data_IF_583585877801
#
_entry.id   IF_583585877801
#
_cell.length_a   1.000
_cell.length_b   1.000
_cell.length_c   1.000
_cell.angle_alpha   90.00
_cell.angle_beta   90.00
_cell.angle_gamma   90.00
#
_symmetry.space_group_name_H-M   'P 1'
#
loop_
_entity.id
_entity.type
_entity.pdbx_description
1 polymer ?
#
# COMPACT_ATOMS: atom_id res chain seq x y z
N UNK A 1 26.13 4.27 -0.44
CA UNK A 1 25.92 5.57 -1.56
C UNK A 1 24.68 4.51 -2.51
N UNK A 2 24.75 3.71 -2.68
CA UNK A 2 23.53 3.11 -4.01
C UNK A 2 22.78 3.03 -3.30
N UNK A 3 22.34 2.61 -2.22
CA UNK A 3 20.50 2.28 -1.32
C UNK A 3 19.53 4.22 -1.30
N UNK A 4 20.75 5.01 -1.45
CA UNK A 4 19.76 6.28 -1.65
C UNK A 4 19.64 6.49 -2.54
N UNK A 5 20.03 6.25 -3.96
CA UNK A 5 19.48 6.48 -5.54
C UNK A 5 18.69 5.60 -5.88
N UNK A 6 18.25 4.59 -5.28
CA UNK A 6 16.91 3.50 -5.55
C UNK A 6 16.05 4.10 -4.53
N UNK A 7 15.68 4.50 -3.47
CA UNK A 7 14.36 5.07 -2.96
C UNK A 7 14.58 6.37 -3.73
N UNK A 8 15.41 7.25 -4.03
CA UNK A 8 15.02 8.73 -5.13
C UNK A 8 14.72 8.27 -6.12
N UNK A 9 14.61 7.26 -6.78
CA UNK A 9 14.15 6.98 -8.06
C UNK A 9 12.68 6.53 -8.20
N UNK A 10 12.65 5.63 -6.94
CA UNK A 10 11.35 5.40 -6.76
C UNK A 10 10.32 6.31 -6.62
N UNK A 11 10.86 7.51 -5.44
CA UNK A 11 10.14 8.78 -5.35
C UNK A 11 10.00 9.36 -6.65
N UNK A 12 10.97 9.61 -7.22
CA UNK A 12 10.70 10.75 -8.27
C UNK A 12 9.19 9.60 -9.64
N UNK A 13 9.66 8.83 -9.60
CA UNK A 13 8.80 7.98 -10.44
C UNK A 13 7.44 8.55 -9.79
N UNK A 14 7.19 8.02 -8.74
CA UNK A 14 5.62 8.11 -7.66
C UNK A 14 5.63 9.88 -8.19
N UNK A 15 6.02 10.44 -8.22
CA UNK A 15 6.03 11.99 -8.00
C UNK A 15 5.61 12.04 -9.71
N UNK A 16 6.43 11.75 -11.05
CA UNK A 16 5.90 11.68 -12.51
C UNK A 16 4.33 12.19 -12.69
N UNK A 17 3.78 10.82 -12.02
CA UNK A 17 1.97 11.28 -12.75
C UNK A 17 1.67 12.80 -11.42
N UNK A 18 2.36 13.22 -10.62
CA UNK A 18 1.88 14.06 -9.96
C UNK A 18 2.07 15.03 -11.01
N UNK A 19 3.51 15.56 -10.79
CA UNK A 19 3.46 16.70 -12.09
C UNK A 19 2.97 16.85 -13.26
N UNK A 20 2.68 15.62 -13.78
CA UNK A 20 1.98 15.90 -15.16
C UNK A 20 0.45 15.94 -14.79
N UNK A 21 -0.32 15.54 -13.73
CA UNK A 21 -1.24 16.07 -13.34
C UNK A 21 -1.42 17.56 -12.71
N UNK A 22 -0.71 17.95 -12.24
CA UNK A 22 -0.39 19.57 -12.18
C UNK A 22 -0.20 20.50 -13.52
N UNK A 23 0.77 20.02 -13.97
CA UNK A 23 0.78 21.35 -15.36
C UNK A 23 -0.37 21.06 -16.13
N UNK A 24 -1.11 19.70 -16.26
CA UNK A 24 -2.47 19.44 -16.82
C UNK A 24 -3.58 20.34 -15.93
N UNK A 25 -3.79 20.16 -14.58
CA UNK A 25 -4.49 21.38 -14.26
C UNK A 25 -4.45 22.76 -14.25
N UNK A 26 -3.06 23.02 -14.28
CA UNK A 26 -2.75 24.32 -14.51
C UNK A 26 -3.22 24.93 -15.89
N UNK A 27 -3.35 24.05 -17.12
CA UNK A 27 -3.47 24.18 -18.56
C UNK A 27 -5.39 24.34 -18.37
N UNK A 28 -5.90 23.46 -18.10
CA UNK A 28 -7.01 23.28 -17.88
C UNK A 28 -7.95 24.66 -17.31
N UNK A 29 -7.20 24.73 -16.01
CA UNK A 29 -7.92 26.42 -15.51
C UNK A 29 -7.81 27.22 -16.38
N UNK A 30 -6.13 27.61 -16.95
CA UNK A 30 -6.37 28.38 -18.06
C UNK A 30 -7.23 28.11 -19.66
N UNK A 31 -7.38 27.12 -19.53
CA UNK A 31 -8.27 27.29 -20.65
C UNK A 31 -9.67 27.66 -20.70
N UNK A 32 -9.68 27.26 -18.88
CA UNK A 32 -11.40 28.06 -18.12
C UNK A 32 -11.41 29.23 -17.83
N UNK A 33 -10.15 29.62 -18.01
CA UNK A 33 -10.66 31.42 -17.68
C UNK A 33 -10.67 32.21 -18.88
N UNK A 34 -9.91 31.16 -20.37
CA UNK A 34 -10.39 32.06 -21.41
C UNK A 34 -11.52 31.34 -22.24
N UNK A 35 -12.55 30.65 -21.41
CA UNK A 35 -13.66 30.62 -22.02
C UNK A 35 -14.38 29.27 -22.17
N UNK A 36 -13.15 28.36 -21.91
CA UNK A 36 -13.14 26.51 -22.08
C UNK A 36 -14.16 25.93 -21.06
N UNK A 37 -15.61 26.13 -20.98
CA UNK A 37 -16.44 25.19 -19.78
C UNK A 37 -16.99 23.68 -20.34
N UNK A 38 -15.94 23.29 -21.00
CA UNK A 38 -16.14 21.97 -21.76
C UNK A 38 -14.54 21.25 -21.33
N UNK A 39 -14.67 20.12 -21.41
CA UNK A 39 -13.13 19.27 -21.22
C UNK A 39 -12.72 19.02 -22.56
N UNK A 40 -11.43 19.35 -22.88
CA UNK A 40 -11.08 20.21 -23.89
C UNK A 40 -9.74 19.58 -24.39
N UNK A 41 -8.45 19.03 -23.42
CA UNK A 41 -7.41 18.79 -23.17
C UNK A 41 -7.05 17.24 -24.03
N UNK A 42 -8.10 16.26 -23.79
CA UNK A 42 -8.08 15.61 -24.09
C UNK A 42 -8.00 14.95 -26.19
N UNK A 43 -8.53 16.24 -26.59
CA UNK A 43 -8.30 16.73 -27.89
C UNK A 43 -7.23 16.81 -28.24
N UNK A 44 -6.39 17.42 -27.53
CA UNK A 44 -4.85 17.67 -28.15
C UNK A 44 -4.10 16.49 -28.20
N UNK A 45 -4.40 15.38 -27.45
CA UNK A 45 -3.67 14.25 -27.72
C UNK A 45 -3.43 13.98 -28.72
N UNK A 46 -4.65 14.32 -29.56
CA UNK A 46 -4.18 13.17 -31.33
C UNK A 46 -2.66 13.90 -31.86
N UNK A 47 -2.83 15.34 -31.78
CA UNK A 47 -1.86 16.47 -32.61
C UNK A 47 -0.41 16.00 -31.84
N UNK A 48 0.01 16.09 -30.67
CA UNK A 48 0.85 15.26 -29.66
C UNK A 48 1.42 14.24 -30.23
N UNK A 49 0.25 13.29 -30.26
CA UNK A 49 1.07 12.16 -31.10
C UNK A 49 1.67 12.16 -32.53
N UNK A 50 1.19 12.95 -33.68
CA UNK A 50 1.76 13.38 -34.42
C UNK A 50 3.00 14.10 -34.30
N UNK A 51 3.07 14.80 -33.13
CA UNK A 51 4.41 15.49 -33.34
C UNK A 51 5.62 14.64 -32.87
N UNK A 52 4.83 13.74 -31.61
CA UNK A 52 5.82 12.79 -30.70
C UNK A 52 6.38 11.47 -31.39
N UNK A 53 5.46 10.96 -31.93
CA UNK A 53 5.13 9.56 -32.57
C UNK A 53 6.48 8.74 -33.18
N UNK A 54 7.28 9.97 -33.70
CA UNK A 54 8.68 9.41 -34.21
C UNK A 54 9.40 9.11 -33.24
N UNK A 55 9.68 9.47 -32.38
CA UNK A 55 10.63 9.44 -30.82
C UNK A 55 9.88 8.35 -29.81
N UNK A 56 8.38 8.42 -30.06
CA UNK A 56 7.75 7.59 -29.06
C UNK A 56 6.55 6.90 -29.47
N UNK A 57 6.97 6.12 -30.02
CA UNK A 57 5.71 5.05 -30.98
C UNK A 57 4.67 4.62 -29.86
N UNK A 58 4.91 4.17 -28.77
CA UNK A 58 3.79 3.94 -28.06
C UNK A 58 2.84 4.13 -27.67
N UNK A 59 2.88 5.57 -27.77
CA UNK A 59 2.03 6.63 -27.37
C UNK A 59 0.93 6.78 -28.72
N UNK A 60 1.02 5.96 -29.79
CA UNK A 60 -0.09 5.66 -31.39
C UNK A 60 -0.56 4.62 -30.43
N UNK A 61 0.12 3.46 -30.66
CA UNK A 61 -0.45 2.16 -29.78
C UNK A 61 -1.49 2.07 -28.46
N UNK A 62 -1.54 3.32 -27.94
CA UNK A 62 -2.08 3.13 -26.43
C UNK A 62 -3.33 4.84 -26.51
N UNK A 63 -3.12 5.22 -27.75
CA UNK A 63 -3.88 6.97 -28.32
C UNK A 63 -5.09 6.14 -27.33
N UNK A 64 -6.14 5.41 -27.28
CA UNK A 64 -7.42 5.21 -26.50
C UNK A 64 -7.27 5.35 -25.44
N UNK A 65 -6.83 4.80 -25.13
CA UNK A 65 -6.64 4.94 -23.18
C UNK A 65 -6.00 6.11 -22.88
N UNK A 66 -5.02 6.60 -23.57
CA UNK A 66 -4.41 8.17 -23.04
C UNK A 66 -5.99 9.50 -23.42
N UNK A 67 -6.38 9.10 -24.48
CA UNK A 67 -7.36 10.25 -24.29
C UNK A 67 -8.26 9.97 -23.60
N UNK A 68 -9.11 8.46 -22.98
CA UNK A 68 -10.08 7.88 -21.81
C UNK A 68 -9.33 8.66 -21.13
N UNK A 69 -7.84 8.14 -20.34
CA UNK A 69 -7.89 8.70 -19.21
C UNK A 69 -7.25 10.35 -18.64
N UNK A 70 -6.93 10.80 -19.84
CA UNK A 70 -7.02 12.21 -19.96
C UNK A 70 -8.39 13.00 -19.81
N UNK A 71 -9.41 12.69 -20.14
CA UNK A 71 -10.79 12.92 -20.54
C UNK A 71 -11.47 12.93 -19.03
N UNK A 72 -11.53 11.71 -18.47
CA UNK A 72 -11.77 11.14 -17.22
C UNK A 72 -11.57 12.16 -16.09
N UNK A 73 -10.04 12.59 -16.20
CA UNK A 73 -9.33 13.80 -15.20
C UNK A 73 -9.97 14.59 -15.30
N UNK A 74 -9.46 15.52 -16.25
CA UNK A 74 -10.49 16.71 -16.76
C UNK A 74 -11.67 16.81 -16.19
N UNK A 75 -12.88 15.93 -16.52
CA UNK A 75 -14.05 15.81 -15.90
C UNK A 75 -14.11 16.06 -14.39
N UNK A 76 -13.22 15.25 -13.84
CA UNK A 76 -13.48 15.09 -12.35
C UNK A 76 -12.11 16.40 -11.75
N UNK A 77 -11.93 17.17 -12.64
CA UNK A 77 -11.21 18.24 -12.52
C UNK A 77 -11.82 19.47 -12.67
N UNK A 78 -12.81 19.77 -13.70
CA UNK A 78 -14.10 20.66 -14.02
C UNK A 78 -14.89 20.34 -12.43
N UNK A 79 -15.20 19.52 -12.22
CA UNK A 79 -16.07 19.82 -11.25
C UNK A 79 -15.38 20.42 -9.63
N UNK A 80 -14.06 19.60 -9.56
CA UNK A 80 -13.49 20.26 -8.45
C UNK A 80 -13.30 21.84 -8.75
N UNK A 81 -13.10 22.44 -9.91
CA UNK A 81 -12.94 23.68 -10.18
C UNK A 81 -13.66 24.28 -10.02
N UNK A 82 -15.03 23.70 -10.78
CA UNK A 82 -16.20 24.73 -10.20
C UNK A 82 -16.48 25.42 -8.67
N UNK A 83 -16.88 23.78 -8.00
CA UNK A 83 -16.90 23.84 -6.34
C UNK A 83 -15.51 25.06 -5.54
N UNK A 84 -14.77 24.53 -6.18
CA UNK A 84 -13.46 25.36 -5.25
C UNK A 84 -13.43 26.74 -5.70
N UNK A 85 -13.57 27.34 -7.01
CA UNK A 85 -13.88 28.67 -7.50
C UNK A 85 -14.89 28.85 -6.75
N UNK A 86 -15.96 28.28 -6.28
CA UNK A 86 -17.10 28.46 -5.76
C UNK A 86 -17.03 29.22 -4.18
N UNK A 87 -16.54 28.15 -3.50
CA UNK A 87 -16.10 28.09 -2.50
C UNK A 87 -15.12 29.15 -1.85
N UNK A 88 -14.04 29.50 -2.99
CA UNK A 88 -13.22 30.74 -3.06
C UNK A 88 -13.90 31.94 -2.89
N UNK A 89 -14.54 32.33 -3.91
CA UNK A 89 -15.42 34.00 -4.32
C UNK A 89 -16.31 33.81 -3.50
N UNK A 90 -17.15 33.00 -2.62
CA UNK A 90 -17.77 33.46 -1.36
C UNK A 90 -17.22 33.82 -0.68
N UNK A 91 -15.91 32.92 0.02
CA UNK A 91 -15.46 33.33 1.05
C UNK A 91 -14.37 34.91 0.26
N UNK A 92 -13.98 35.24 -0.66
CA UNK A 92 -13.56 36.34 -0.95
C UNK A 92 -14.65 37.78 -0.60
N UNK A 93 -15.71 37.37 -1.21
CA UNK A 93 -16.81 38.30 -0.96
C UNK A 93 -17.34 38.55 0.67
N UNK A 94 -16.94 37.35 1.60
CA UNK A 94 -17.23 38.01 3.38
C UNK A 94 -15.99 38.16 3.97
N UNK A 95 -14.53 38.16 3.19
CA UNK A 95 -13.73 39.04 3.75
C UNK A 95 -13.37 40.31 4.54
N UNK A 96 -13.05 40.78 5.29
CA UNK A 96 -12.78 42.06 5.72
C UNK A 96 -11.31 42.45 5.77
N UNK A 97 -10.30 41.33 5.88
CA UNK A 97 -9.09 41.54 5.70
C UNK A 97 -8.30 41.06 4.02
N UNK A 98 -7.21 41.31 3.52
CA UNK A 98 -6.52 41.11 2.31
C UNK A 98 -5.91 39.95 2.53
N UNK A 99 -5.92 39.08 3.67
CA UNK A 99 -5.09 38.14 3.60
C UNK A 99 -6.30 36.59 4.00
N UNK A 100 -5.92 35.28 3.06
CA UNK A 100 -7.27 34.49 2.46
C UNK A 100 -6.42 33.20 3.91
N UNK A 101 -7.34 33.25 5.00
CA UNK A 101 -7.11 32.46 6.25
C UNK A 101 -6.50 31.05 5.24
N UNK A 102 -5.21 30.54 6.04
CA UNK A 102 -4.84 29.10 6.18
C UNK A 102 -5.64 27.75 6.14
N UNK A 103 -6.53 28.57 7.33
CA UNK A 103 -7.71 26.98 7.29
C UNK A 103 -8.83 26.88 6.18
N UNK A 104 -9.17 27.75 5.66
CA UNK A 104 -9.95 27.78 4.21
C UNK A 104 -8.73 27.43 3.14
N UNK A 105 -7.32 27.78 2.82
CA UNK A 105 -7.14 26.99 2.07
C UNK A 105 -6.29 25.38 1.87
N UNK A 106 -6.33 25.50 3.44
CA UNK A 106 -6.31 23.85 3.78
C UNK A 106 -7.44 22.93 3.48
N UNK A 107 -8.68 23.61 3.82
CA UNK A 107 -10.35 23.04 3.46
C UNK A 107 -10.27 22.60 1.97
N UNK A 108 -9.76 23.29 1.29
CA UNK A 108 -9.92 23.42 -0.52
C UNK A 108 -9.32 22.43 -1.20
N UNK A 109 -7.53 22.31 -0.19
CA UNK A 109 -6.72 21.63 -0.63
C UNK A 109 -7.36 19.86 -0.18
N UNK A 110 -7.64 19.78 1.03
CA UNK A 110 -7.74 18.70 1.40
C UNK A 110 -9.18 17.82 1.66
N UNK A 111 -10.63 18.63 1.49
CA UNK A 111 -11.75 18.18 1.34
C UNK A 111 -12.46 18.57 -0.23
N UNK A 112 -12.00 19.29 -1.28
CA UNK A 112 -12.32 19.34 -2.09
C UNK A 112 -11.47 18.98 -3.29
N UNK A 113 -10.04 18.98 -3.01
CA UNK A 113 -8.99 18.50 -3.74
C UNK A 113 -8.74 19.39 -4.97
N UNK A 114 -8.87 21.03 -4.44
CA UNK A 114 -8.45 22.32 -5.23
C UNK A 114 -6.95 22.40 -5.03
N UNK A 115 -5.98 22.56 -5.84
CA UNK A 115 -4.67 22.62 -5.37
C UNK A 115 -4.19 23.98 -4.58
N UNK A 116 -3.18 23.89 -3.60
CA UNK A 116 -2.81 24.93 -3.16
C UNK A 116 -2.27 26.19 -3.73
N UNK A 117 -1.52 25.38 -5.06
CA UNK A 117 -1.08 26.18 -5.92
C UNK A 117 -2.24 27.11 -7.11
N UNK A 118 -3.25 26.50 -7.35
CA UNK A 118 -4.49 27.39 -7.95
C UNK A 118 -4.58 28.60 -7.01
N UNK A 119 -5.35 27.91 -5.92
CA UNK A 119 -5.38 29.10 -4.87
C UNK A 119 -4.83 30.31 -4.76
N UNK A 120 -3.28 29.84 -4.62
CA UNK A 120 -2.68 31.48 -4.66
C UNK A 120 -2.23 32.12 -6.15
N UNK A 121 -2.58 31.42 -6.99
CA UNK A 121 -2.51 32.32 -8.21
C UNK A 121 -3.84 32.80 -8.30
N UNK A 122 -5.08 32.17 -8.08
CA UNK A 122 -6.21 33.32 -7.79
C UNK A 122 -6.00 34.56 -7.01
N UNK A 123 -5.22 34.32 -5.51
CA UNK A 123 -5.53 35.07 -4.62
C UNK A 123 -4.23 36.06 -4.84
N UNK A 124 -3.62 36.20 -6.05
CA UNK A 124 -2.29 36.90 -6.54
C UNK A 124 -2.95 37.61 -7.74
N UNK A 125 -3.80 36.87 -8.27
CA UNK A 125 -5.04 38.14 -9.21
C UNK A 125 -6.00 38.88 -8.58
N UNK A 126 -6.33 38.70 -7.23
CA UNK A 126 -7.06 39.43 -6.71
C UNK A 126 -6.91 40.23 -5.63
N UNK A 127 -5.32 40.44 -5.68
CA UNK A 127 -4.01 41.06 -4.52
C UNK A 127 -4.57 40.39 -3.50
N UNK A 128 -4.58 39.58 -2.99
CA UNK A 128 -4.58 39.19 -2.04
C UNK A 128 -3.67 38.23 -1.54
N UNK A 129 -3.21 38.35 -0.07
CA UNK A 129 -2.09 37.63 0.31
C UNK A 129 -2.71 35.97 0.93
N UNK A 130 -1.92 35.30 1.22
CA UNK A 130 -2.21 33.78 2.38
C UNK A 130 -1.86 33.71 3.17
N UNK A 131 -2.25 32.96 4.42
CA UNK A 131 -1.66 32.94 5.31
C UNK A 131 -1.17 31.30 5.49
N UNK A 132 0.08 31.29 4.54
CA UNK A 132 0.83 30.18 4.18
C UNK A 132 1.47 29.14 5.28
N UNK A 133 2.04 30.01 6.82
CA UNK A 133 1.96 29.44 7.92
C UNK A 133 1.29 28.57 8.40
N UNK A 134 -0.11 29.28 8.67
CA UNK A 134 -1.12 28.71 8.89
C UNK A 134 -1.82 27.30 8.23
N UNK A 135 -1.54 27.46 6.68
CA UNK A 135 -1.74 26.27 5.71
C UNK A 135 -0.73 24.73 6.12
N UNK A 136 0.91 25.49 6.33
CA UNK A 136 1.67 24.35 6.22
C UNK A 136 1.22 23.85 7.48
N UNK A 137 0.87 24.49 8.75
CA UNK A 137 0.62 23.48 10.53
C UNK A 137 -0.61 23.00 10.00
N UNK A 138 -1.69 23.05 9.57
CA UNK A 138 -2.75 22.14 9.00
C UNK A 138 -2.52 21.09 8.42
N UNK A 139 -1.51 21.04 7.46
CA UNK A 139 -1.03 20.03 6.74
C UNK A 139 0.08 19.10 7.15
N UNK A 140 0.55 19.54 8.43
CA UNK A 140 1.54 19.20 9.12
C UNK A 140 0.85 18.46 9.82
N UNK A 141 -0.14 18.46 10.70
CA UNK A 141 -1.05 18.06 11.55
C UNK A 141 -0.98 17.15 10.88
N UNK A 142 -2.42 17.03 9.69
CA UNK A 142 -2.77 15.90 8.77
C UNK A 142 -1.89 15.09 8.71
N UNK A 143 -0.03 15.13 8.64
CA UNK A 143 0.44 14.11 8.24
C UNK A 143 0.70 13.66 9.77
N UNK A 144 1.20 14.38 10.85
CA UNK A 144 0.98 13.35 11.86
C UNK A 144 -0.08 12.65 12.25
N UNK A 145 -1.55 12.87 12.20
CA UNK A 145 -2.42 11.80 12.03
C UNK A 145 -2.34 10.91 11.38
N UNK A 146 -1.70 10.85 10.43
CA UNK A 146 -1.63 10.03 9.28
C UNK A 146 -0.45 9.25 9.70
N UNK A 147 0.15 9.73 10.18
CA UNK A 147 1.77 9.25 10.77
C UNK A 147 1.44 8.19 12.03
N UNK A 148 0.57 8.51 12.96
CA UNK A 148 0.08 8.26 14.29
C UNK A 148 -0.23 6.50 13.57
N UNK A 149 -0.92 6.47 12.81
CA UNK A 149 -1.31 5.11 12.42
C UNK A 149 0.26 4.23 11.78
N UNK A 150 1.38 4.99 11.85
CA UNK A 150 2.93 4.29 11.42
C UNK A 150 3.72 4.56 12.24
N UNK A 151 3.49 4.93 13.25
CA UNK A 151 4.82 5.43 14.35
C UNK A 151 5.50 4.53 14.47
N UNK A 152 5.41 3.12 14.34
CA UNK A 152 6.26 2.04 14.60
C UNK A 152 7.29 1.87 13.66
N UNK A 153 7.38 2.41 12.42
CA UNK A 153 8.33 2.49 11.23
C UNK A 153 9.57 3.26 11.92
N UNK A 154 9.59 4.28 12.30
CA UNK A 154 10.74 5.18 12.74
C UNK A 154 10.83 5.35 14.18
N UNK A 155 10.57 4.28 15.07
CA UNK A 155 10.92 3.38 16.14
C UNK A 155 11.67 2.50 15.89
N UNK A 156 11.85 1.94 14.54
CA UNK A 156 12.93 0.74 15.31
C UNK A 156 14.16 0.85 14.98
N UNK A 157 14.87 0.02 16.29
CA UNK A 157 16.43 0.25 16.35
C UNK A 157 16.70 -0.06 15.64
N UNK A 158 18.39 0.33 15.30
CA UNK A 158 19.22 -0.23 13.97
C UNK A 158 19.93 -1.58 14.45
N UNK A 159 19.87 -2.28 13.62
CA UNK A 159 20.22 -3.81 13.19
C UNK A 159 21.45 -4.14 12.78
N UNK A 160 22.45 -2.72 12.54
CA UNK A 160 23.33 -2.91 11.95
C UNK A 160 24.92 -4.06 12.77
N UNK A 161 25.52 -4.50 12.11
CA UNK A 161 26.01 -5.38 13.45
C UNK A 161 25.47 -7.11 13.88
N UNK A 162 24.37 -7.26 13.43
CA UNK A 162 23.67 -8.57 13.79
C UNK A 162 23.53 -9.50 12.70
N UNK A 163 23.68 -10.48 13.08
CA UNK A 163 23.76 -11.57 12.11
C UNK A 163 22.31 -11.73 11.81
N UNK A 164 22.39 -12.37 10.05
CA UNK A 164 21.04 -12.04 9.62
C UNK A 164 19.80 -13.42 10.18
N UNK A 165 18.65 -12.98 10.24
CA UNK A 165 17.89 -14.04 10.65
C UNK A 165 17.40 -15.30 9.69
N UNK A 166 17.48 -16.73 10.43
CA UNK A 166 16.65 -17.48 9.49
C UNK A 166 14.77 -17.49 9.56
N UNK A 167 14.32 -17.04 8.81
CA UNK A 167 13.02 -17.58 8.57
C UNK A 167 12.43 -18.71 8.38
N UNK A 168 12.04 -19.60 9.44
CA UNK A 168 10.73 -20.86 9.73
C UNK A 168 9.93 -20.72 9.08
N UNK A 169 8.80 -19.65 9.58
CA UNK A 169 7.46 -19.38 9.68
C UNK A 169 6.44 -19.88 7.97
N UNK A 170 7.28 -20.17 7.19
CA UNK A 170 6.08 -20.86 6.20
C UNK A 170 5.99 -22.16 6.51
N UNK A 171 6.30 -22.93 7.44
CA UNK A 171 6.41 -24.59 7.48
C UNK A 171 5.58 -24.86 9.28
N UNK A 172 6.30 -23.98 9.95
CA UNK A 172 6.37 -23.78 11.14
C UNK A 172 5.91 -22.43 11.93
N UNK A 173 4.92 -23.20 12.94
CA UNK A 173 4.28 -21.79 13.96
C UNK A 173 5.41 -22.00 15.17
N UNK A 174 5.62 -22.79 15.45
CA UNK A 174 7.09 -22.87 16.44
C UNK A 174 8.35 -22.87 16.06
N UNK A 175 9.38 -22.53 17.06
CA UNK A 175 10.88 -22.53 16.92
C UNK A 175 11.72 -22.22 18.01
N UNK A 176 12.36 -22.90 18.62
CA UNK A 176 13.21 -22.68 19.78
C UNK A 176 14.02 -21.83 19.14
N UNK A 177 14.91 -20.43 19.88
CA UNK A 177 15.17 -19.18 19.30
C UNK A 177 16.23 -18.92 20.06
N UNK A 178 17.62 -18.52 19.76
CA UNK A 178 18.67 -17.80 20.36
C UNK A 178 18.68 -16.12 20.50
N UNK A 179 18.28 -16.14 21.28
CA UNK A 179 18.27 -14.40 21.55
C UNK A 179 19.55 -13.34 21.09
N UNK A 180 19.53 -12.79 19.81
CA UNK A 180 21.21 -12.06 19.52
C UNK A 180 21.18 -10.74 20.61
N UNK A 181 20.40 -10.25 20.60
CA UNK A 181 20.06 -8.52 20.49
C UNK A 181 19.14 -8.17 21.74
N UNK A 182 18.77 -7.49 22.35
CA UNK A 182 17.56 -6.75 23.30
C UNK A 182 17.82 -5.55 23.16
N UNK A 183 16.79 -4.84 22.34
CA UNK A 183 16.68 -2.94 22.65
C UNK A 183 15.67 -2.67 23.66
N UNK A 184 15.91 -1.28 24.47
CA UNK A 184 14.64 -0.66 25.05
C UNK A 184 15.06 1.05 24.53
N UNK A 185 14.21 1.20 24.11
CA UNK A 185 14.13 2.98 23.66
C UNK A 185 15.44 2.91 22.44
N UNK A 186 15.23 2.21 21.45
CA UNK A 186 16.68 2.31 20.84
C UNK A 186 17.86 2.06 21.35
N UNK A 187 18.22 1.75 22.76
CA UNK A 187 19.56 1.44 23.67
C UNK A 187 19.82 -0.05 23.65
N UNK A 188 21.02 -1.14 22.70
CA UNK A 188 21.17 -2.16 23.48
C UNK A 188 21.43 -2.27 24.79
N UNK A 189 20.59 -3.37 25.40
CA UNK A 189 20.58 -3.62 26.74
C UNK A 189 20.95 -5.41 26.86
N UNK A 190 21.50 -6.42 27.80
CA UNK A 190 21.77 -7.17 28.05
C UNK A 190 20.69 -8.20 28.65
N UNK A 191 19.71 -7.19 29.25
CA UNK A 191 18.68 -8.15 29.60
C UNK A 191 17.24 -7.21 29.70
N UNK A 192 15.90 -7.46 30.03
CA UNK A 192 14.76 -6.52 29.97
C UNK A 192 13.85 -7.84 31.34
N UNK A 193 13.19 -7.09 32.03
CA UNK A 193 12.46 -7.24 33.24
C UNK A 193 10.66 -7.32 32.72
N UNK A 194 10.52 -7.68 34.01
CA UNK A 194 8.70 -7.73 33.72
C UNK A 194 7.93 -6.89 33.72
N UNK A 195 7.23 -6.81 32.86
CA UNK A 195 6.40 -5.68 32.11
C UNK A 195 7.19 -4.38 31.16
N UNK A 196 8.01 -4.80 31.01
CA UNK A 196 9.33 -3.82 30.11
C UNK A 196 8.93 -4.21 28.48
N UNK A 197 8.52 -2.91 27.55
CA UNK A 197 8.24 -3.04 26.29
C UNK A 197 9.81 -3.36 25.82
N UNK A 198 10.36 -4.22 25.03
CA UNK A 198 11.42 -3.86 24.40
C UNK A 198 11.28 -4.20 22.39
N UNK A 199 12.39 -4.00 21.99
CA UNK A 199 12.57 -4.86 20.94
C UNK A 199 13.55 -6.13 20.91
N UNK A 200 13.48 -6.99 20.45
CA UNK A 200 14.56 -7.95 20.23
C UNK A 200 14.84 -8.83 18.86
N UNK A 201 16.36 -9.21 18.86
CA UNK A 201 15.97 -10.20 17.44
C UNK A 201 16.73 -11.63 17.82
N UNK A 202 16.79 -12.25 17.08
CA UNK A 202 16.77 -13.68 17.22
C UNK A 202 17.69 -14.24 15.89
N UNK A 203 18.83 -15.46 16.16
CA UNK A 203 19.27 -16.26 14.71
C UNK A 203 17.79 -17.04 14.35
N UNK A 204 16.92 -17.23 14.67
CA UNK A 204 15.76 -18.23 13.81
C UNK A 204 14.83 -17.43 14.30
N UNK A 205 13.29 -17.24 13.21
CA UNK A 205 12.16 -16.89 13.97
C UNK A 205 10.99 -17.48 12.75
N UNK A 206 9.49 -18.40 13.52
CA UNK A 206 8.90 -18.27 13.07
C UNK A 206 7.64 -17.05 12.46
N UNK A 207 7.90 -16.14 13.44
CA UNK A 207 7.35 -15.01 12.75
C UNK A 207 7.18 -14.50 11.44
N UNK A 208 6.19 -14.21 10.79
CA UNK A 208 6.31 -12.87 9.71
C UNK A 208 6.72 -11.54 9.60
N UNK A 209 7.56 -11.27 9.33
CA UNK A 209 7.89 -9.72 9.46
C UNK A 209 6.82 -8.79 8.25
N UNK A 210 6.38 -7.91 8.86
CA UNK A 210 5.39 -7.15 8.27
C UNK A 210 6.51 -6.71 6.70
N UNK A 211 5.30 -7.17 5.44
CA UNK A 211 5.97 -6.88 4.00
C UNK A 211 4.71 -7.31 2.94
N UNK A 212 4.87 -6.56 2.07
CA UNK A 212 3.89 -6.85 0.41
C UNK A 212 2.38 -6.57 1.21
N UNK A 213 2.45 -5.68 2.18
CA UNK A 213 1.05 -5.47 2.43
C UNK A 213 0.33 -6.64 3.46
N UNK A 214 0.99 -7.35 3.68
CA UNK A 214 0.76 -8.27 4.99
C UNK A 214 1.25 -7.80 6.12
N UNK A 215 0.50 -7.58 7.44
CA UNK A 215 0.97 -7.11 8.84
C UNK A 215 1.96 -8.37 9.05
N UNK A 216 2.64 -7.85 10.53
CA UNK A 216 3.26 -8.88 10.78
C UNK A 216 2.70 -9.33 12.36
N UNK A 217 3.54 -10.75 12.25
CA UNK A 217 2.83 -12.00 12.70
C UNK A 217 2.93 -11.17 14.74
N UNK A 218 1.78 -11.86 15.47
CA UNK A 218 1.78 -12.19 16.89
C UNK A 218 1.62 -13.57 17.51
N UNK A 219 2.20 -13.04 18.52
CA UNK A 219 2.38 -14.26 19.58
C UNK A 219 3.22 -14.39 20.65
N UNK A 220 3.78 -15.48 21.32
CA UNK A 220 4.39 -15.03 22.40
C UNK A 220 5.58 -16.20 22.40
N UNK A 221 6.80 -15.50 23.33
CA UNK A 221 7.91 -16.21 23.51
C UNK A 221 7.78 -16.79 24.91
N UNK A 222 8.53 -17.71 25.54
CA UNK A 222 8.64 -18.84 26.74
C UNK A 222 10.16 -19.05 26.75
N UNK A 223 10.71 -18.93 28.09
CA UNK A 223 12.22 -19.80 28.63
C UNK A 223 11.49 -20.11 29.78
N UNK A 224 12.65 -20.74 30.26
CA UNK A 224 12.70 -21.33 31.74
C UNK A 224 12.68 -20.03 32.68
N UNK A 225 13.11 -18.95 32.47
CA UNK A 225 13.06 -17.84 33.29
C UNK A 225 11.85 -16.32 32.74
N UNK A 226 11.19 -16.40 31.61
CA UNK A 226 10.42 -15.27 31.53
C UNK A 226 9.53 -16.05 30.12
N UNK A 227 8.31 -15.51 30.21
CA UNK A 227 7.65 -15.17 29.05
C UNK A 227 7.14 -14.01 28.80
N UNK A 228 6.83 -14.01 27.61
CA UNK A 228 6.14 -12.20 27.26
C UNK A 228 5.34 -12.54 26.03
N UNK A 229 4.81 -11.51 25.62
CA UNK A 229 3.68 -11.18 24.51
C UNK A 229 4.54 -10.67 23.37
N UNK A 230 4.65 -11.10 22.31
CA UNK A 230 4.90 -10.46 20.58
C UNK A 230 4.04 -9.65 20.33
N UNK A 231 4.50 -8.28 20.01
CA UNK A 231 3.29 -7.77 20.02
C UNK A 231 2.83 -7.43 18.04
N UNK A 232 4.07 -7.10 17.53
CA UNK A 232 4.51 -7.43 15.60
C UNK A 232 5.54 -7.58 15.98
N UNK A 233 5.90 -7.99 14.59
CA UNK A 233 7.17 -8.46 13.71
C UNK A 233 7.72 -7.27 12.60
N UNK A 234 8.97 -7.46 13.06
CA UNK A 234 8.95 -6.52 11.34
C UNK A 234 10.92 -6.62 10.97
N UNK A 235 10.98 -6.39 9.36
CA UNK A 235 12.07 -6.45 8.74
C UNK A 235 12.84 -4.86 8.52
N UNK A 236 14.54 -5.19 9.07
CA UNK A 236 15.43 -4.40 8.77
C UNK A 236 16.74 -5.00 7.96
N UNK A 237 16.96 -4.76 6.69
CA UNK A 237 17.41 -6.07 6.00
C UNK A 237 16.91 -7.51 5.88
N UNK A 238 17.93 -8.11 6.51
CA UNK A 238 17.57 -9.66 6.70
C UNK A 238 17.57 -10.13 8.34
N UNK A 239 17.60 -8.93 9.00
CA UNK A 239 17.43 -9.43 10.40
C UNK A 239 16.15 -8.81 10.54
N UNK A 240 15.20 -9.78 11.49
CA UNK A 240 13.79 -9.89 12.24
C UNK A 240 13.52 -9.18 13.22
N UNK A 241 13.35 -8.16 13.81
CA UNK A 241 12.88 -7.32 14.98
C UNK A 241 11.42 -7.27 15.46
N UNK A 242 11.64 -8.23 16.43
CA UNK A 242 10.36 -8.28 17.20
C UNK A 242 10.02 -7.66 18.61
N UNK A 243 8.62 -7.00 18.55
CA UNK A 243 8.31 -5.74 19.47
C UNK A 243 7.52 -6.83 20.39
N UNK A 244 7.62 -7.07 21.73
CA UNK A 244 7.01 -7.59 22.71
C UNK A 244 7.40 -6.91 24.31
N UNK A 245 6.33 -7.39 25.50
CA UNK A 245 6.44 -6.86 26.24
C UNK A 245 7.16 -8.47 27.28
N UNK A 246 8.00 -8.11 27.93
CA UNK A 246 8.20 -8.92 29.01
C UNK A 246 6.64 -9.55 30.07
N UNK A 247 6.17 -10.49 30.46
CA UNK A 247 4.77 -10.64 30.75
C UNK A 247 5.22 -11.00 32.16
N UNK A 248 6.56 -12.27 32.56
CA UNK A 248 6.65 -12.75 33.79
C UNK A 248 8.44 -12.82 33.47
N UNK A 249 9.26 -12.55 34.65
CA UNK A 249 10.82 -12.98 34.87
C UNK A 249 11.83 -12.06 33.78
N UNK A 250 12.82 -12.66 33.76
CA UNK A 250 13.76 -11.54 33.35
C UNK A 250 14.31 -12.49 31.86
N UNK A 251 14.23 -11.80 30.39
CA UNK A 251 14.84 -12.14 29.52
C UNK A 251 16.40 -11.56 29.06
N UNK A 252 17.33 -12.38 28.34
CA UNK A 252 19.10 -11.61 28.69
C UNK A 252 19.19 -12.00 26.87
N UNK A 253 20.16 -11.45 26.73
CA UNK A 253 20.68 -11.56 25.44
C UNK A 253 22.05 -13.45 25.57
N UNK A 254 21.46 -14.20 24.63
CA UNK A 254 22.00 -15.47 24.39
C UNK A 254 20.92 -16.37 24.84
N UNK A 255 19.71 -15.97 25.58
CA UNK A 255 18.61 -17.21 26.04
C UNK A 255 18.13 -17.63 25.03
N UNK A 256 18.13 -18.68 25.15
CA UNK A 256 17.20 -19.37 24.20
C UNK A 256 15.37 -19.76 24.79
N UNK A 257 14.76 -19.42 23.77
CA UNK A 257 13.06 -18.88 23.95
C UNK A 257 12.80 -19.55 22.91
N UNK A 258 11.41 -20.47 23.25
CA UNK A 258 10.59 -20.73 22.13
C UNK A 258 9.43 -19.93 21.78
N UNK A 259 9.73 -19.76 21.20
CA UNK A 259 8.64 -18.61 20.13
C UNK A 259 7.44 -19.64 19.48
N UNK A 260 6.31 -19.16 19.64
CA UNK A 260 4.62 -19.27 19.30
C UNK A 260 3.41 -18.69 18.39
N UNK A 261 3.84 -18.58 16.91
CA UNK A 261 2.92 -17.34 16.60
C UNK A 261 1.63 -18.22 17.17
N UNK A 262 0.44 -16.98 17.14
CA UNK A 262 -0.81 -16.90 17.24
C UNK A 262 -1.15 -17.43 16.24
N UNK A 263 -1.65 -18.76 15.84
CA UNK A 263 -2.04 -20.02 14.65
C UNK A 263 -3.34 -19.29 13.80
N UNK A 264 -4.16 -18.91 14.47
CA UNK A 264 -5.41 -18.40 14.85
C UNK A 264 -5.82 -17.17 13.66
N UNK A 265 -4.67 -16.25 14.04
CA UNK A 265 -4.40 -14.90 13.12
C UNK A 265 -3.56 -15.05 12.12
N UNK A 266 -2.74 -15.77 12.29
CA UNK A 266 -1.79 -16.47 10.86
C UNK A 266 -2.75 -17.38 9.96
N UNK A 267 -3.46 -17.85 10.22
CA UNK A 267 -4.76 -19.01 9.63
C UNK A 267 -5.33 -17.64 8.73
N UNK A 268 -5.91 -16.58 9.85
CA UNK A 268 -7.17 -15.96 8.90
C UNK A 268 -6.05 -14.95 8.02
N UNK A 269 -4.91 -14.82 8.37
CA UNK A 269 -4.04 -13.47 7.68
C UNK A 269 -3.70 -14.44 5.97
N UNK A 270 -3.51 -15.83 6.06
CA UNK A 270 -3.07 -16.30 4.69
C UNK A 270 -4.27 -16.84 4.27
N UNK A 271 -5.58 -16.61 4.98
CA UNK A 271 -6.82 -17.43 4.06
C UNK A 271 -6.85 -15.67 3.26
N UNK A 272 -6.94 -13.94 3.83
CA UNK A 272 -6.74 -13.37 3.52
C UNK A 272 -6.02 -12.78 2.34
N UNK A 273 -4.33 -13.48 2.56
CA UNK A 273 -3.76 -13.09 1.54
C UNK A 273 -3.48 -13.61 0.62
N UNK A 274 -4.26 -15.48 0.45
CA UNK A 274 -4.37 -16.27 -0.76
C UNK A 274 -5.44 -15.03 -1.18
N UNK A 275 -6.73 -15.10 -0.55
CA UNK A 275 -7.64 -14.29 -1.38
C UNK A 275 -7.71 -13.28 -2.60
N UNK A 276 -6.31 -12.04 -1.71
CA UNK A 276 -5.97 -10.67 -2.52
C UNK A 276 -5.40 -11.39 -3.73
N UNK A 277 -5.00 -12.60 -4.15
CA UNK A 277 -4.52 -13.28 -5.68
C UNK A 277 -5.41 -13.47 -6.34
N UNK A 278 -6.45 -13.73 -6.00
CA UNK A 278 -7.94 -14.67 -6.47
C UNK A 278 -8.40 -13.39 -7.05
N UNK A 279 -8.40 -12.36 -5.92
CA UNK A 279 -9.14 -10.77 -6.09
C UNK A 279 -8.95 -10.30 -7.47
N UNK A 280 -7.36 -10.38 -7.54
CA UNK A 280 -6.49 -9.77 -8.00
C UNK A 280 -6.50 -9.91 -9.71
N UNK A 281 -6.62 -11.67 -9.97
CA UNK A 281 -6.91 -12.11 -11.08
C UNK A 281 -8.43 -12.38 -11.69
N UNK A 282 -9.15 -12.32 -10.98
CA UNK A 282 -10.18 -11.88 -11.19
C UNK A 282 -11.06 -10.70 -11.60
N UNK A 283 -10.17 -9.61 -11.12
CA UNK A 283 -10.40 -8.16 -11.81
C UNK A 283 -9.82 -7.93 -12.64
N UNK A 284 -8.83 -8.83 -13.63
CA UNK A 284 -8.32 -8.77 -14.45
C UNK A 284 -8.92 -9.45 -15.49
N UNK A 285 -9.78 -10.23 -15.03
CA UNK A 285 -10.94 -11.12 -15.84
C UNK A 285 -11.84 -10.02 -16.31
N UNK A 286 -12.45 -9.51 -15.50
CA UNK A 286 -13.83 -8.94 -15.55
C UNK A 286 -13.19 -7.07 -16.27
N UNK A 287 -12.57 -6.70 -15.84
CA UNK A 287 -12.53 -5.31 -15.77
C UNK A 287 -11.29 -5.64 -17.40
N UNK A 288 -10.09 -6.41 -17.68
CA UNK A 288 -9.20 -6.42 -18.38
C UNK A 288 -7.80 -6.24 -17.91
N UNK A 289 -6.69 -6.72 -18.81
CA UNK A 289 -5.28 -6.83 -18.68
C UNK A 289 -4.61 -5.00 -17.73
N UNK A 290 -4.77 -3.92 -18.03
CA UNK A 290 -4.57 -2.75 -17.70
C UNK A 290 -4.56 -3.06 -15.54
N UNK A 291 -5.89 -3.52 -15.03
CA UNK A 291 -5.42 -3.84 -13.87
C UNK A 291 -3.94 -4.10 -13.40
N UNK A 292 -3.77 -3.44 -12.91
CA UNK A 292 -2.42 -3.32 -11.84
C UNK A 292 -2.55 -2.88 -10.74
N UNK A 293 -1.79 -4.02 -9.48
CA UNK A 293 -1.89 -3.38 -7.96
C UNK A 293 -1.28 -2.11 -7.61
N UNK A 294 -1.81 -1.46 -6.54
CA UNK A 294 -1.08 0.22 -6.50
C UNK A 294 -0.78 -0.05 -5.14
N UNK A 295 -1.70 -1.07 -4.12
CA UNK A 295 -1.34 -1.02 -2.80
C UNK A 295 -2.48 -2.50 -2.35
N UNK A 296 -1.68 -2.73 -0.78
CA UNK A 296 -2.51 -3.90 -0.29
C UNK A 296 -2.22 -3.79 1.20
N UNK A 297 -3.26 -4.07 1.55
CA UNK A 297 -3.46 -4.44 3.53
C UNK A 297 -4.13 -5.89 3.42
N UNK A 298 -3.35 -6.68 4.36
CA UNK A 298 -4.22 -8.26 4.63
C UNK A 298 -3.40 -8.09 6.32
N UNK A 299 -4.75 -8.09 7.11
CA UNK A 299 -4.70 -8.33 8.58
C UNK A 299 -6.00 -9.57 8.67
N UNK A 300 -5.69 -9.94 10.03
CA UNK A 300 -6.63 -11.12 10.55
C UNK A 300 -8.25 -10.77 10.21
N UNK A 301 -8.43 -9.44 10.20
CA UNK A 301 -10.10 -9.57 9.97
C UNK A 301 -10.71 -8.78 8.37
N UNK A 302 -9.75 -8.67 7.58
CA UNK A 302 -10.21 -7.97 6.05
C UNK A 302 -8.77 -8.31 5.46
N UNK A 303 -9.03 -8.11 3.95
CA UNK A 303 -7.75 -7.46 3.11
C UNK A 303 -8.61 -6.76 2.16
N UNK A 304 -7.64 -5.45 1.82
CA UNK A 304 -8.00 -4.21 1.20
C UNK A 304 -6.93 -4.53 -0.35
N UNK A 305 -7.89 -4.47 -1.60
CA UNK A 305 -7.01 -4.39 -2.62
C UNK A 305 -7.10 -3.27 -3.48
N UNK A 306 -5.66 -1.86 -3.18
CA UNK A 306 -5.94 -1.33 -4.35
C UNK A 306 -5.50 -1.11 -5.61
N UNK A 307 -6.27 -0.45 -6.30
CA UNK A 307 -5.53 -1.03 -7.90
C UNK A 307 -5.84 -0.05 -8.91
N UNK A 308 -5.06 0.22 -9.96
CA UNK A 308 -5.74 0.86 -10.91
C UNK A 308 -6.80 0.52 -12.32
N UNK A 309 -7.58 1.50 -12.04
CA UNK A 309 -9.12 1.04 -12.80
C UNK A 309 -9.30 2.81 -12.90
N UNK A 310 -9.93 3.10 -14.13
CA UNK A 310 -10.52 4.19 -14.47
C UNK A 310 -12.08 4.89 -14.01
N UNK A 311 -12.79 3.84 -14.09
CA UNK A 311 -13.68 4.00 -13.86
C UNK A 311 -14.73 3.75 -12.34
N UNK A 312 -15.48 4.10 -11.17
CA UNK A 312 -15.95 3.39 -10.56
C UNK A 312 -16.61 1.95 -10.99
N UNK A 313 -16.32 0.50 -10.11
CA UNK A 313 -16.85 -0.68 -10.54
C UNK A 313 -18.61 -0.36 -10.34
N UNK A 314 -19.06 -1.33 -11.56
CA UNK A 314 -20.27 -1.58 -11.10
C UNK A 314 -20.97 -2.53 -10.18
N UNK A 315 -22.18 -2.78 -9.83
CA UNK A 315 -22.62 -3.34 -9.03
C UNK A 315 -22.69 -4.78 -9.42
N UNK A 316 -22.68 -5.48 -10.98
CA UNK A 316 -22.57 -6.29 -11.83
C UNK A 316 -21.39 -6.76 -11.98
N UNK A 317 -20.68 -5.86 -11.61
CA UNK A 317 -18.83 -6.43 -12.08
C UNK A 317 -18.29 -6.77 -10.35
N UNK A 318 -19.19 -6.02 -9.44
CA UNK A 318 -18.47 -6.74 -8.34
C UNK A 318 -19.16 -8.19 -7.81
N UNK A 319 -20.40 -8.06 -8.71
CA UNK A 319 -21.33 -9.43 -8.06
C UNK A 319 -20.05 -10.62 -8.99
N UNK A 320 -19.82 -10.04 -10.27
CA UNK A 320 -19.20 -11.18 -11.02
C UNK A 320 -17.93 -11.63 -10.66
N UNK A 321 -17.03 -10.62 -10.24
CA UNK A 321 -15.79 -10.61 -9.37
C UNK A 321 -15.67 -10.98 -7.92
N UNK A 322 -16.94 -11.66 -7.23
CA UNK A 322 -17.18 -12.10 -6.00
C UNK A 322 -17.45 -13.92 -6.49
N UNK A 323 -18.44 -14.29 -7.41
CA UNK A 323 -18.58 -15.19 -8.09
C UNK A 323 -17.12 -15.64 -8.71
N UNK A 324 -16.96 -15.25 -9.43
CA UNK A 324 -15.44 -15.76 -9.93
C UNK A 324 -14.49 -16.48 -8.49
N UNK A 325 -14.13 -15.22 -7.96
CA UNK A 325 -13.44 -15.65 -6.99
C UNK A 325 -13.77 -16.85 -5.78
N UNK A 326 -15.30 -16.65 -5.42
CA UNK A 326 -15.65 -17.90 -4.95
C UNK A 326 -16.07 -19.19 -5.31
N UNK A 327 -16.49 -19.25 -7.14
CA UNK A 327 -16.13 -20.73 -7.61
C UNK A 327 -14.52 -20.96 -7.37
N UNK A 328 -13.29 -20.32 -7.80
CA UNK A 328 -12.11 -20.67 -7.81
C UNK A 328 -11.69 -21.31 -6.34
N UNK A 329 -12.10 -20.49 -5.33
CA UNK A 329 -12.05 -21.02 -4.10
C UNK A 329 -12.80 -22.38 -3.35
N UNK A 330 -14.04 -22.79 -3.99
CA UNK A 330 -14.48 -23.95 -3.89
C UNK A 330 -14.05 -24.71 -4.68
N UNK A 331 -13.04 -24.96 -5.81
CA UNK A 331 -12.42 -25.87 -6.31
C UNK A 331 -11.20 -27.02 -5.14
N UNK A 332 -11.22 -26.44 -4.17
CA UNK A 332 -9.84 -26.80 -3.62
C UNK A 332 -8.82 -27.13 -4.14
N UNK A 333 -8.37 -26.48 -5.15
CA UNK A 333 -6.94 -26.53 -5.41
C UNK A 333 -5.98 -26.61 -4.43
N UNK A 334 -4.75 -27.62 -4.89
CA UNK A 334 -3.44 -27.09 -4.20
C UNK A 334 -3.02 -26.00 -4.85
N UNK A 335 -2.18 -25.08 -3.69
CA UNK A 335 -1.47 -24.06 -3.60
C UNK A 335 0.24 -24.07 -3.55
N UNK A 336 0.40 -23.99 -5.19
CA UNK A 336 1.75 -24.15 -5.03
C UNK A 336 2.99 -23.07 -5.08
N UNK A 337 4.17 -23.40 -4.16
CA UNK A 337 5.34 -22.32 -4.36
C UNK A 337 6.65 -23.17 -4.46
N UNK A 338 7.10 -22.13 -5.41
CA UNK A 338 7.78 -22.50 -5.94
C UNK A 338 9.43 -21.65 -6.13
N UNK A 339 10.25 -21.81 -5.25
CA UNK A 339 11.45 -20.79 -5.34
C UNK A 339 12.29 -20.62 -7.03
N UNK A 340 12.08 -20.18 -7.70
CA UNK A 340 13.11 -20.07 -9.09
C UNK A 340 13.57 -18.33 -9.26
N UNK A 341 14.59 -18.17 -10.29
CA UNK A 341 15.40 -17.54 -10.15
C UNK A 341 14.58 -16.63 -11.09
N UNK A 342 14.79 -15.09 -10.71
CA UNK A 342 13.95 -13.98 -10.86
C UNK A 342 13.39 -13.65 -12.39
N UNK A 343 14.13 -14.03 -13.51
CA UNK A 343 14.27 -14.11 -15.02
C UNK A 343 13.53 -15.55 -15.02
N UNK A 344 13.42 -16.41 -14.62
CA UNK A 344 12.75 -17.65 -15.19
C UNK A 344 11.39 -17.56 -14.65
N UNK A 345 11.35 -17.24 -13.76
CA UNK A 345 9.76 -16.84 -13.04
C UNK A 345 8.71 -15.47 -13.80
N UNK A 346 9.47 -14.60 -14.61
CA UNK A 346 9.19 -13.41 -15.41
C UNK A 346 8.83 -14.54 -16.68
N UNK A 347 9.65 -14.97 -17.31
CA UNK A 347 9.27 -16.09 -18.57
C UNK A 347 8.41 -16.93 -18.37
N UNK A 348 7.57 -17.41 -17.30
CA UNK A 348 6.96 -18.68 -17.42
C UNK A 348 5.17 -17.57 -17.12
N UNK A 349 5.60 -16.34 -17.31
CA UNK A 349 4.20 -15.40 -17.37
C UNK A 349 4.10 -15.08 -15.59
N UNK A 350 4.77 -15.14 -14.43
CA UNK A 350 4.45 -14.66 -12.95
C UNK A 350 4.85 -13.23 -13.20
N UNK A 351 3.24 -12.73 -12.47
CA UNK A 351 3.26 -11.32 -12.27
C UNK A 351 4.44 -11.12 -11.28
N UNK A 352 5.27 -9.63 -11.47
CA UNK A 352 5.63 -8.92 -10.94
C UNK A 352 5.02 -7.81 -10.27
N UNK A 353 5.18 -7.29 -8.65
CA UNK A 353 4.48 -6.11 -8.33
C UNK A 353 5.10 -5.03 -8.83
N UNK A 354 4.94 -4.02 -9.32
CA UNK A 354 5.22 -2.76 -9.92
C UNK A 354 5.88 -1.73 -8.94
N UNK A 355 7.17 -1.75 -8.89
CA UNK A 355 8.19 -0.93 -8.19
C UNK A 355 8.80 -1.39 -7.21
N UNK A 356 8.65 -2.63 -6.76
CA UNK A 356 9.37 -4.06 -5.45
C UNK A 356 10.78 -4.31 -6.49
N UNK A 357 11.53 -4.29 -5.50
CA UNK A 357 12.73 -4.83 -5.46
C UNK A 357 12.18 -6.61 -4.95
N UNK A 358 12.90 -7.19 -6.07
CA UNK A 358 13.07 -8.40 -5.86
C UNK A 358 14.81 -9.16 -5.83
N UNK A 359 15.01 -10.30 -4.73
CA UNK A 359 16.07 -10.79 -4.58
C UNK A 359 16.26 -11.60 -5.96
N UNK A 360 17.77 -12.14 -6.56
CA UNK A 360 17.86 -12.65 -7.07
C UNK A 360 17.02 -14.47 -7.51
N UNK A 361 16.61 -14.70 -6.36
CA UNK A 361 15.22 -16.02 -5.99
C UNK A 361 14.39 -15.37 -5.38
N UNK A 362 13.80 -16.00 -5.98
CA UNK A 362 12.18 -15.36 -5.72
C UNK A 362 10.90 -16.48 -5.73
N UNK A 363 9.89 -16.44 -4.86
CA UNK A 363 8.87 -16.82 -4.51
C UNK A 363 7.84 -16.51 -5.17
N UNK A 364 7.41 -17.78 -6.36
CA UNK A 364 6.31 -17.85 -7.11
C UNK A 364 5.16 -18.73 -6.65
N UNK A 365 3.69 -18.00 -6.74
CA UNK A 365 2.76 -18.42 -6.09
C UNK A 365 2.28 -18.85 -6.92
N UNK A 366 1.80 -20.44 -7.72
CA UNK A 366 0.52 -20.44 -8.42
C UNK A 366 -0.97 -21.08 -7.65
N UNK A 367 -1.96 -20.70 -7.88
CA UNK A 367 -2.96 -20.77 -7.53
C UNK A 367 -4.36 -21.25 -8.91
N UNK A 368 -5.56 -21.76 -8.49
CA UNK A 368 -6.20 -22.08 -9.40
C UNK A 368 -6.34 -22.89 -10.22
N UNK A 369 -7.28 -23.02 -11.18
CA UNK A 369 -7.05 -23.62 -12.38
C UNK A 369 -6.54 -23.58 -13.34
N UNK A 370 -5.83 -24.16 -14.59
CA UNK A 370 -4.90 -23.37 -15.34
C UNK A 370 -3.92 -22.59 -14.65
N UNK A 371 -3.32 -22.40 -13.11
CA UNK A 371 -2.35 -21.52 -13.14
C UNK A 371 -3.44 -19.88 -13.32
N UNK A 372 -4.33 -19.98 -12.97
CA UNK A 372 -5.42 -18.87 -12.65
C UNK A 372 -4.49 -17.82 -12.32
N UNK A 373 -3.91 -17.84 -11.14
CA UNK A 373 -3.05 -16.79 -10.71
C UNK A 373 -1.86 -16.95 -10.22
N UNK A 374 -0.62 -16.55 -11.31
CA UNK A 374 0.89 -16.67 -10.76
C UNK A 374 1.18 -15.34 -10.51
N UNK A 375 1.98 -15.61 -9.49
CA UNK A 375 2.16 -14.06 -9.00
C UNK A 375 3.76 -14.57 -8.24
N UNK A 376 4.67 -13.15 -8.15
CA UNK A 376 5.52 -13.20 -7.05
C UNK A 376 5.44 -12.53 -5.86
N UNK A 377 5.65 -13.79 -4.68
CA UNK A 377 4.86 -13.46 -3.62
C UNK A 377 5.46 -14.08 -2.16
N UNK A 378 6.12 -13.54 -0.75
CA UNK A 378 6.84 -13.58 -0.36
C UNK A 378 5.83 -13.86 0.88
N UNK A 379 4.55 -13.85 1.13
CA UNK A 379 3.73 -13.68 1.80
C UNK A 379 3.50 -15.29 2.83
N UNK A 380 2.31 -15.29 3.68
CA UNK A 380 1.95 -16.65 3.99
C UNK A 380 0.68 -16.44 3.46
N UNK A 381 0.59 -18.49 2.84
CA UNK A 381 -0.55 -18.48 2.24
C UNK A 381 -1.38 -20.26 2.47
N UNK A 382 -2.34 -20.05 2.30
CA UNK A 382 -2.89 -21.83 2.43
C UNK A 382 -2.52 -22.53 1.37
N UNK A 383 -2.65 -23.52 2.04
CA UNK A 383 -2.15 -25.07 0.98
C UNK A 383 -3.48 -25.52 0.27
N UNK A 384 -4.23 -24.90 -0.01
CA UNK A 384 -5.44 -25.49 -0.41
C UNK A 384 -6.66 -23.73 -1.15
N UNK A 385 -7.09 -23.88 -1.72
CA UNK A 385 -7.88 -22.91 -2.28
C UNK A 385 -9.36 -22.88 -1.40
N UNK A 386 -9.81 -24.04 -0.81
CA UNK A 386 -11.21 -24.33 -0.12
C UNK A 386 -10.35 -24.04 1.22
N UNK A 387 -9.29 -23.77 1.80
CA UNK A 387 -9.35 -23.19 3.53
C UNK A 387 -10.19 -22.06 3.67
N UNK A 388 -10.15 -21.65 2.55
CA UNK A 388 -11.39 -19.98 2.39
C UNK A 388 -12.77 -20.54 2.70
N UNK A 389 -13.24 -21.09 3.48
CA UNK A 389 -14.41 -21.57 3.95
C UNK A 389 -15.41 -20.28 3.90
N UNK A 390 -15.35 -19.29 3.82
CA UNK A 390 -16.08 -18.08 3.82
C UNK A 390 -16.57 -17.29 2.48
N UNK A 391 -17.68 -17.16 2.39
CA UNK A 391 -17.98 -16.18 0.85
C UNK A 391 -17.06 -14.91 0.84
N UNK A 392 -16.78 -15.07 0.16
CA UNK A 392 -15.50 -13.60 0.14
C UNK A 392 -17.08 -12.23 -0.11
N UNK A 393 -17.18 -11.32 -0.01
CA UNK A 393 -18.36 -9.98 -0.17
C UNK A 393 -17.26 -8.87 -0.25
N UNK A 394 -17.24 -8.19 -1.38
CA UNK A 394 -16.72 -6.83 -1.57
C UNK A 394 -17.27 -5.78 -1.67
N UNK A 395 -16.45 -4.86 -0.95
CA UNK A 395 -17.17 -3.60 -0.88
C UNK A 395 -16.23 -2.13 -1.57
N UNK A 396 -16.69 -1.90 -2.32
CA UNK A 396 -15.81 -1.16 -3.64
C UNK A 396 -15.96 0.55 -2.21
N UNK A 397 -14.71 1.52 -2.54
CA UNK A 397 -14.90 2.67 -2.29
C UNK A 397 -13.31 3.46 -3.25
N UNK A 398 -14.33 4.04 -4.28
CA UNK A 398 -13.06 4.80 -5.07
C UNK A 398 -11.93 3.88 -5.47
N UNK A 399 -11.93 2.87 -6.40
CA UNK A 399 -10.59 2.46 -6.73
C UNK A 399 -10.03 1.45 -5.51
N UNK A 400 -10.92 1.29 -4.24
CA UNK A 400 -9.92 0.14 -3.47
C UNK A 400 -11.06 -0.94 -3.76
N UNK A 401 -10.82 -1.84 -3.11
CA UNK A 401 -11.98 -3.54 -3.09
C UNK A 401 -11.74 -3.42 -1.42
N UNK A 402 -12.52 -3.25 -0.20
CA UNK A 402 -12.12 -4.06 1.03
C UNK A 402 -12.98 -5.28 0.77
N UNK A 403 -12.27 -6.50 0.85
CA UNK A 403 -13.23 -7.87 1.09
C UNK A 403 -13.29 -8.02 2.45
N UNK A 404 -14.34 -8.40 2.80
CA UNK A 404 -14.18 -9.20 4.07
C UNK A 404 -14.28 -10.92 3.84
N UNK A 405 -14.03 -11.70 4.70
CA UNK A 405 -14.73 -12.84 4.73
C UNK A 405 -15.49 -13.14 5.86
N UNK A 406 -16.37 -13.21 5.81
CA UNK A 406 -17.80 -13.89 5.98
C UNK A 406 -17.84 -14.89 6.59
N UNK A 407 -17.14 -15.47 7.77
CA UNK A 407 -17.24 -16.44 8.11
C UNK A 407 -18.77 -16.99 8.81
N UNK A 408 -19.33 -17.55 7.73
CA UNK A 408 -20.62 -18.90 8.30
C UNK A 408 -20.70 -19.02 9.58
N UNK A 409 -21.16 -18.98 10.82
CA UNK A 409 -21.23 -20.22 11.91
C UNK A 409 -21.84 -21.03 11.80
#
# INVERSE_FOLDING_TARGET
STLDRSSAASDVYKRQGYVLRRIMRRGIRHGYKIGAKKPFMHLLVKDLIKLMNSAYPELKKKQKDIIELIKNEEIKFFETLETGIEILEETISNMKNKTLSGDVVFKLHDTYGFPFDLTADIAREKQLDIDEERFNECMNQQKQTSKASSSFVSSLPAASGIEETKFLGYENLESDSKVLVIWKDQERIDAAKNKEEIFFACNQTPFYAEAGGQIGDKGKFASQSSTGSILDCKKQGKVYIHKAIVDKGSIKTGDVIKMSVEKEKRSAIAIHHSSTHLVHAALRAVLGDHVQQKGSLVDENKLRFDFSHTKPLTKEEITKIEDIVNKEALKNLEVKTELMKLDDALKSGAMALFGEKYDDDVRVLTMGENSYSVELCGGTHVNRTAVSYTHLRAHETRGNIVCRLLLEK
#
